data_IF_983757219914
#
_entry.id   IF_983757219914
#
_cell.length_a   1.000
_cell.length_b   1.000
_cell.length_c   1.000
_cell.angle_alpha   90.00
_cell.angle_beta   90.00
_cell.angle_gamma   90.00
#
_symmetry.space_group_name_H-M   'P 1'
#
loop_
_entity.id
_entity.type
_entity.pdbx_description
1 polymer ?
#
# COMPACT_ATOMS: atom_id res chain seq x y z
N UNK A 1 6.38 0.02 -23.26
CA UNK A 1 5.98 -1.71 -22.86
C UNK A 1 4.63 -1.87 -22.38
N UNK A 2 4.00 -3.02 -23.23
CA UNK A 2 2.86 -2.89 -22.63
C UNK A 2 2.37 -3.31 -21.45
N UNK A 3 1.22 -2.49 -20.92
CA UNK A 3 1.02 -2.35 -19.50
C UNK A 3 0.92 -4.25 -18.31
N UNK A 4 0.40 -4.88 -19.49
CA UNK A 4 0.32 -6.14 -18.91
C UNK A 4 1.34 -6.71 -18.54
N UNK A 5 2.95 -6.52 -19.32
CA UNK A 5 4.23 -6.75 -19.23
C UNK A 5 5.01 -6.10 -18.05
N UNK A 6 4.62 -5.06 -17.50
CA UNK A 6 5.02 -4.41 -16.60
C UNK A 6 5.30 -4.84 -15.30
N UNK A 7 3.12 -5.05 -15.53
CA UNK A 7 2.39 -5.37 -14.10
C UNK A 7 3.30 -6.70 -13.80
N UNK A 8 3.60 -8.06 -14.79
CA UNK A 8 4.06 -9.45 -15.19
C UNK A 8 5.50 -8.94 -14.40
N UNK A 9 6.53 -8.31 -14.89
CA UNK A 9 7.69 -8.10 -14.60
C UNK A 9 7.72 -7.33 -13.07
N UNK A 10 7.04 -6.79 -12.64
CA UNK A 10 6.86 -6.59 -11.02
C UNK A 10 6.59 -7.33 -9.91
N UNK A 11 5.42 -8.39 -10.34
CA UNK A 11 5.34 -9.46 -10.00
C UNK A 11 6.24 -10.25 -9.76
N UNK A 12 7.02 -10.80 -10.55
CA UNK A 12 8.08 -11.80 -11.00
C UNK A 12 8.98 -10.78 -9.75
N UNK A 13 9.77 -9.85 -9.97
CA UNK A 13 10.52 -8.76 -8.92
C UNK A 13 10.42 -9.66 -7.59
N UNK A 14 9.07 -9.04 -7.08
CA UNK A 14 8.63 -8.75 -5.92
C UNK A 14 8.35 -10.80 -5.12
N UNK A 15 8.18 -11.44 -6.37
CA UNK A 15 7.81 -13.07 -5.86
C UNK A 15 9.45 -13.83 -5.22
N UNK A 16 10.66 -13.06 -5.88
CA UNK A 16 12.01 -13.27 -6.53
C UNK A 16 12.69 -12.76 -5.17
N UNK A 17 12.11 -11.40 -4.54
CA UNK A 17 12.08 -11.16 -2.71
C UNK A 17 12.14 -12.51 -2.13
N UNK A 18 11.42 -13.42 -1.83
CA UNK A 18 11.01 -14.38 -1.34
C UNK A 18 10.55 -14.41 0.47
N UNK A 19 10.21 -12.96 0.37
CA UNK A 19 9.96 -12.60 1.59
C UNK A 19 9.22 -13.20 3.15
N UNK A 20 9.63 -13.85 3.58
CA UNK A 20 9.00 -14.63 4.79
C UNK A 20 8.39 -14.01 6.67
N UNK A 21 9.83 -13.29 6.92
CA UNK A 21 9.93 -12.22 7.83
C UNK A 21 9.28 -10.85 7.88
N UNK A 22 9.11 -10.35 9.01
CA UNK A 22 8.93 -8.88 8.54
C UNK A 22 10.48 -8.17 8.70
N UNK A 23 11.37 -8.60 9.54
CA UNK A 23 13.07 -8.04 8.97
C UNK A 23 12.98 -8.33 6.93
N UNK A 24 12.80 -8.95 7.02
CA UNK A 24 13.05 -8.80 5.27
C UNK A 24 12.16 -7.97 4.90
N UNK A 25 10.70 -7.92 4.98
CA UNK A 25 9.84 -7.15 4.09
C UNK A 25 10.05 -5.37 5.15
N UNK A 26 10.96 -5.31 6.17
CA UNK A 26 10.92 -4.05 6.18
C UNK A 26 11.85 -3.83 5.52
N UNK A 27 12.72 -4.75 5.56
CA UNK A 27 14.02 -4.14 4.16
C UNK A 27 13.77 -4.17 3.24
N UNK A 28 12.80 -4.52 2.25
CA UNK A 28 12.43 -4.18 1.17
C UNK A 28 11.53 -2.70 0.93
N UNK A 29 10.69 -2.65 2.08
CA UNK A 29 9.88 -1.88 2.24
C UNK A 29 9.89 -0.35 2.92
N UNK A 30 11.48 -0.43 3.38
CA UNK A 30 11.96 1.27 4.17
C UNK A 30 11.54 2.50 3.08
N UNK A 31 12.02 2.52 1.90
CA UNK A 31 11.05 3.67 0.87
C UNK A 31 9.69 3.71 0.67
N UNK A 32 8.77 2.67 0.65
CA UNK A 32 7.97 2.27 0.36
C UNK A 32 6.49 3.11 1.08
N UNK A 33 7.23 2.78 2.68
CA UNK A 33 6.61 3.14 3.90
C UNK A 33 6.77 4.14 3.99
N UNK A 34 7.66 5.17 3.32
CA UNK A 34 7.88 6.59 3.90
C UNK A 34 7.03 7.36 2.76
N UNK A 35 7.27 6.58 1.27
CA UNK A 35 6.39 7.48 0.18
C UNK A 35 4.67 6.92 0.37
N UNK A 36 4.46 5.36 0.94
CA UNK A 36 2.79 5.14 1.01
C UNK A 36 2.16 5.98 2.23
N UNK A 37 3.29 6.76 3.58
CA UNK A 37 3.11 6.98 4.34
C UNK A 37 2.13 8.89 3.79
N UNK A 38 3.02 9.24 2.86
CA UNK A 38 3.24 10.64 2.52
C UNK A 38 2.08 10.91 1.65
N UNK A 39 2.34 9.79 0.44
CA UNK A 39 0.60 9.72 -0.21
C UNK A 39 -0.37 9.73 0.10
N UNK A 40 -0.63 8.70 0.90
CA UNK A 40 -1.82 8.03 1.76
C UNK A 40 -2.16 9.17 2.63
N UNK A 41 -1.17 10.12 3.32
CA UNK A 41 -1.61 10.80 4.19
C UNK A 41 -2.15 12.52 3.13
N UNK A 42 -1.57 12.53 2.21
CA UNK A 42 -1.41 13.71 1.15
C UNK A 42 -2.86 13.83 0.78
N UNK A 43 -3.98 12.46 0.30
CA UNK A 43 -4.69 12.23 0.00
C UNK A 43 -5.85 13.24 0.62
N UNK A 44 -5.91 12.38 1.86
CA UNK A 44 -6.95 13.54 2.98
C UNK A 44 -6.49 14.53 3.83
N UNK A 45 -4.95 14.91 3.98
CA UNK A 45 -4.39 16.21 4.71
C UNK A 45 -3.42 16.99 3.48
N UNK A 46 -3.71 17.79 3.07
CA UNK A 46 -2.93 18.59 2.17
C UNK A 46 -1.72 19.33 2.91
N UNK A 47 -1.69 19.75 4.18
CA UNK A 47 -0.50 20.14 4.96
C UNK A 47 0.77 19.04 4.59
N UNK A 48 0.18 17.96 4.67
CA UNK A 48 1.68 16.74 4.39
C UNK A 48 2.27 17.39 3.46
N UNK A 49 3.25 17.24 4.04
CA UNK A 49 5.14 16.85 2.67
C UNK A 49 5.73 15.66 3.04
N UNK A 50 6.10 15.71 2.21
CA UNK A 50 7.17 14.61 2.03
C UNK A 50 8.68 14.88 2.67
N UNK A 51 8.79 15.97 2.73
CA UNK A 51 9.97 16.23 3.95
C UNK A 51 9.42 16.05 5.22
N UNK A 52 8.71 16.55 6.03
CA UNK A 52 7.82 16.47 7.13
C UNK A 52 7.80 14.74 7.19
N UNK A 53 7.09 14.38 6.37
CA UNK A 53 6.91 12.74 6.30
C UNK A 53 8.47 11.63 6.79
N UNK A 54 9.55 11.77 5.80
CA UNK A 54 10.74 11.50 5.94
C UNK A 54 11.83 11.67 6.77
N UNK A 55 11.65 13.37 7.71
CA UNK A 55 12.11 13.25 8.59
C UNK A 55 11.32 12.79 10.13
N UNK A 56 10.34 12.43 10.11
CA UNK A 56 9.53 11.61 11.19
C UNK A 56 9.66 10.24 11.01
N UNK A 57 10.27 9.74 9.75
CA UNK A 57 10.02 8.21 10.19
C UNK A 57 11.70 7.94 9.94
N UNK A 58 12.90 8.86 9.46
CA UNK A 58 14.36 8.60 9.68
C UNK A 58 14.43 9.89 11.00
N UNK A 59 14.49 10.44 11.30
CA UNK A 59 14.86 11.11 12.63
C UNK A 59 13.68 11.04 13.50
N UNK A 60 12.61 10.59 13.75
CA UNK A 60 11.44 10.32 15.02
C UNK A 60 10.61 12.14 15.40
N UNK A 61 11.32 13.43 14.45
CA UNK A 61 10.90 14.53 14.55
C UNK A 61 11.24 15.67 13.69
N UNK A 62 10.27 16.62 13.01
CA UNK A 62 10.63 18.01 12.31
C UNK A 62 11.00 19.07 13.04
N UNK A 63 12.10 19.36 12.86
CA UNK A 63 12.52 20.64 13.39
C UNK A 63 12.24 21.65 12.25
N UNK A 64 11.79 22.91 13.66
CA UNK A 64 11.26 24.23 13.36
C UNK A 64 9.40 24.28 12.36
N UNK A 65 9.48 23.15 12.84
CA UNK A 65 7.69 22.65 12.24
C UNK A 65 7.15 23.69 13.09
N UNK A 66 6.20 24.63 11.72
CA UNK A 66 5.54 25.60 12.51
C UNK A 66 4.05 25.54 11.63
N UNK A 67 3.17 24.13 11.27
CA UNK A 67 1.82 24.12 10.97
C UNK A 67 1.44 23.32 12.26
N UNK A 68 0.09 22.67 12.06
CA UNK A 68 -0.85 22.42 13.03
C UNK A 68 -0.49 21.00 13.48
N UNK A 69 -0.32 20.88 14.70
CA UNK A 69 0.51 19.52 15.53
C UNK A 69 -0.50 18.32 15.22
N UNK A 70 -1.71 18.33 14.90
CA UNK A 70 -2.19 17.63 14.34
C UNK A 70 -1.56 16.71 13.23
N UNK A 71 -1.52 17.40 11.80
CA UNK A 71 -0.71 17.12 10.80
C UNK A 71 0.82 16.04 11.47
N UNK A 72 1.34 16.17 12.18
CA UNK A 72 2.63 15.74 12.77
C UNK A 72 2.28 14.20 13.47
N UNK A 73 1.17 14.17 14.25
CA UNK A 73 0.16 13.26 14.71
C UNK A 73 -0.08 12.51 13.64
N UNK A 74 -0.66 13.06 12.79
CA UNK A 74 -1.28 11.83 10.98
C UNK A 74 0.61 11.42 10.65
N UNK A 75 1.04 12.17 10.20
CA UNK A 75 2.36 11.28 9.97
C UNK A 75 2.78 10.44 11.17
N UNK A 76 3.00 10.61 12.30
CA UNK A 76 3.32 9.52 13.12
C UNK A 76 2.71 8.61 13.43
N UNK A 77 1.31 8.42 13.26
CA UNK A 77 0.01 7.57 12.87
C UNK A 77 0.59 6.38 11.98
N UNK A 78 0.65 7.14 10.88
CA UNK A 78 1.23 6.29 9.70
C UNK A 78 2.48 5.62 9.51
N UNK A 79 3.36 5.97 10.28
CA UNK A 79 4.75 5.24 10.68
C UNK A 79 4.10 4.12 11.59
N UNK A 80 3.36 4.47 13.06
CA UNK A 80 3.40 3.42 13.74
C UNK A 80 1.98 2.40 13.11
N UNK A 81 1.61 2.88 12.21
CA UNK A 81 0.90 2.05 11.29
C UNK A 81 1.62 0.70 10.33
N UNK A 82 2.40 1.15 10.14
CA UNK A 82 3.47 0.48 9.10
C UNK A 82 4.18 -0.76 10.21
N UNK A 83 4.65 -0.33 11.48
CA UNK A 83 5.13 -1.23 12.65
C UNK A 83 4.57 -1.87 12.66
N UNK A 84 3.24 -1.54 12.63
CA UNK A 84 1.96 -2.66 13.24
C UNK A 84 2.05 -3.82 12.29
N UNK A 85 1.35 -3.25 10.77
CA UNK A 85 1.43 -3.85 9.95
C UNK A 85 2.74 -4.75 9.64
N UNK A 86 4.30 -4.62 9.61
CA UNK A 86 5.37 -5.71 9.99
C UNK A 86 5.43 -6.37 11.28
N UNK A 87 4.41 -6.52 12.38
CA UNK A 87 4.07 -7.49 13.44
C UNK A 87 3.33 -8.11 13.11
N UNK A 88 2.06 -7.63 12.71
CA UNK A 88 0.93 -8.43 12.39
C UNK A 88 1.01 -9.42 10.98
N UNK A 89 2.61 -9.07 9.95
CA UNK A 89 2.78 -10.14 8.99
C UNK A 89 3.58 -11.27 9.80
N UNK A 90 4.73 -11.38 10.48
CA UNK A 90 4.99 -11.80 10.97
C UNK A 90 4.21 -13.06 11.91
N UNK A 91 3.10 -12.45 12.68
CA UNK A 91 2.65 -13.32 13.19
C UNK A 91 0.87 -13.79 12.20
N UNK A 92 1.31 -13.83 11.24
CA UNK A 92 0.13 -14.12 10.19
C UNK A 92 -1.50 -13.35 10.38
N UNK A 93 -1.08 -12.48 11.27
CA UNK A 93 -3.17 -11.72 11.86
C UNK A 93 -3.96 -11.63 10.93
N UNK A 94 -5.11 -12.67 11.37
CA UNK A 94 -5.86 -12.35 10.20
C UNK A 94 -7.07 -11.00 10.49
N UNK A 95 -7.28 -10.73 9.16
CA UNK A 95 -8.27 -9.68 9.22
C UNK A 95 -9.81 -9.98 9.44
N UNK A 96 -9.92 -8.98 10.47
CA UNK A 96 -11.22 -9.18 11.22
C UNK A 96 -11.69 -7.65 11.83
N UNK A 97 -12.89 -7.26 12.28
CA UNK A 97 -13.37 -6.37 12.75
C UNK A 97 -12.63 -5.34 13.60
N UNK A 98 -11.87 -6.28 14.81
CA UNK A 98 -11.20 -6.15 15.54
C UNK A 98 -9.73 -5.75 14.77
N UNK A 99 -9.23 -6.28 13.94
CA UNK A 99 -7.40 -5.72 13.03
C UNK A 99 -8.09 -4.80 12.49
N UNK A 100 -9.27 -4.85 12.09
CA UNK A 100 -9.59 -3.22 11.69
C UNK A 100 -9.79 -1.58 12.24
N UNK A 101 -10.34 -2.12 13.77
CA UNK A 101 -10.69 -1.37 14.76
C UNK A 101 -9.13 -0.77 14.92
N UNK A 102 -8.49 -1.84 15.34
CA UNK A 102 -6.99 -1.69 15.96
C UNK A 102 -6.23 -0.85 14.95
N UNK A 103 -5.92 -1.27 13.53
CA UNK A 103 -5.38 -0.27 12.36
C UNK A 103 -6.31 0.63 12.53
N UNK A 104 -7.46 1.47 12.71
CA UNK A 104 -7.76 2.70 12.49
C UNK A 104 -7.09 3.26 13.86
N UNK A 105 -7.13 3.21 14.95
CA UNK A 105 -7.11 3.28 16.28
C UNK A 105 -5.24 3.90 15.94
N UNK A 106 -4.63 2.90 15.51
CA UNK A 106 -3.36 3.21 15.37
C UNK A 106 -3.37 4.40 14.74
N UNK A 107 -3.55 4.72 13.42
CA UNK A 107 -3.98 5.89 12.35
C UNK A 107 -4.50 6.64 12.93
N UNK A 108 -5.65 7.11 13.94
CA UNK A 108 -6.20 8.31 14.15
C UNK A 108 -5.90 8.45 15.71
N UNK A 109 -5.48 7.93 16.61
CA UNK A 109 -5.24 8.20 17.41
C UNK A 109 -4.42 9.64 17.71
N UNK A 110 -4.89 10.63 19.04
CA UNK A 110 -4.61 11.59 19.04
C UNK A 110 -5.03 12.85 18.04
N UNK A 111 -5.25 12.39 16.90
CA UNK A 111 -6.10 13.22 15.82
C UNK A 111 -8.17 13.89 15.97
N UNK A 112 -8.28 13.37 16.63
CA UNK A 112 -10.04 13.35 17.31
C UNK A 112 -9.96 15.02 17.42
N UNK A 113 -10.99 15.66 16.98
CA UNK A 113 -11.34 16.85 17.61
C UNK A 113 -12.08 17.39 18.93
N UNK A 114 -12.23 18.29 19.73
CA UNK A 114 -13.44 18.00 20.76
C UNK A 114 -14.49 17.88 20.54
N UNK A 115 -15.52 18.67 18.87
CA UNK A 115 -16.14 17.75 18.79
C UNK A 115 -16.73 16.46 18.23
N UNK A 116 -15.79 15.73 17.71
CA UNK A 116 -16.02 14.13 18.36
C UNK A 116 -16.12 13.80 18.98
N UNK A 117 -15.05 14.52 20.26
CA UNK A 117 -15.58 13.52 21.40
C UNK A 117 -16.53 13.41 21.98
N UNK A 118 -17.18 15.15 22.14
CA UNK A 118 -18.22 15.44 22.36
C UNK A 118 -19.75 14.49 21.85
N UNK A 119 -19.51 13.79 20.57
CA UNK A 119 -20.17 13.41 20.10
C UNK A 119 -20.67 11.68 20.22
N UNK A 120 -19.31 11.76 21.08
CA UNK A 120 -19.03 9.97 21.67
C UNK A 120 -18.09 9.04 20.71
N UNK A 121 -17.56 9.69 19.53
CA UNK A 121 -16.88 9.37 18.91
C UNK A 121 -15.11 9.27 19.10
N UNK A 122 -14.75 7.53 19.15
CA UNK A 122 -13.33 7.16 19.80
C UNK A 122 -12.63 6.73 18.63
N UNK A 123 -10.95 6.85 18.53
CA UNK A 123 -10.36 6.14 17.56
C UNK A 123 -10.49 4.75 18.02
N UNK A 124 -10.49 4.08 17.09
CA UNK A 124 -10.97 2.66 17.07
C UNK A 124 -11.83 2.05 17.16
N UNK A 125 -13.44 2.87 17.32
CA UNK A 125 -15.10 2.36 17.41
C UNK A 125 -15.27 3.09 16.12
N UNK A 126 -16.83 1.89 15.86
CA UNK A 126 -17.19 2.29 14.90
C UNK A 126 -17.49 3.35 14.90
N UNK A 127 -18.17 4.68 14.21
CA UNK A 127 -19.21 5.89 14.31
C UNK A 127 -20.02 5.44 14.69
N UNK A 128 -20.35 6.23 15.51
CA UNK A 128 -22.01 6.07 16.58
C UNK A 128 -22.92 7.51 16.32
N UNK A 129 -22.95 7.80 14.45
CA UNK A 129 -23.68 8.75 14.05
C UNK A 129 -23.55 8.77 13.04
N UNK A 130 -24.37 8.81 12.42
CA UNK A 130 -24.94 8.74 10.64
C UNK A 130 -24.48 10.35 9.69
N UNK A 131 -24.10 11.13 10.79
CA UNK A 131 -23.13 12.72 10.16
C UNK A 131 -21.86 12.50 9.54
N UNK A 132 -21.33 11.27 9.85
CA UNK A 132 -19.74 11.08 9.18
C UNK A 132 -20.42 10.78 7.69
N UNK A 133 -20.65 11.73 6.27
CA UNK A 133 -20.90 11.09 5.23
C UNK A 133 -19.52 10.76 4.03
N UNK A 134 -19.78 10.28 2.80
CA UNK A 134 -18.22 10.46 2.08
C UNK A 134 -19.21 10.99 0.96
N UNK A 135 -18.19 11.64 0.58
CA UNK A 135 -18.47 12.84 -0.53
C UNK A 135 -19.91 13.46 -0.46
N UNK A 136 -20.15 14.22 -1.97
CA UNK A 136 -21.91 14.76 -1.96
C UNK A 136 -22.81 14.08 -2.80
N UNK A 137 -22.62 12.85 -2.93
CA UNK A 137 -23.20 11.60 -3.12
C UNK A 137 -23.58 9.56 -2.62
N UNK A 138 -22.39 9.85 -1.98
CA UNK A 138 -22.32 8.79 -1.11
C UNK A 138 -22.90 8.86 0.27
N UNK A 139 -24.25 7.83 0.14
CA UNK A 139 -24.80 7.91 1.98
C UNK A 139 -23.65 6.24 2.65
N UNK A 140 -23.42 6.79 3.24
CA UNK A 140 -22.28 5.59 4.13
C UNK A 140 -23.11 4.50 4.60
N UNK A 141 -23.18 3.70 5.19
CA UNK A 141 -23.78 2.45 5.66
C UNK A 141 -24.01 3.22 7.12
N UNK A 142 -25.51 2.81 7.38
CA UNK A 142 -26.35 2.89 8.44
C UNK A 142 -25.35 2.85 9.48
N UNK A 143 -25.14 3.64 10.74
CA UNK A 143 -24.49 2.65 11.80
C UNK A 143 -24.65 1.21 12.56
N UNK A 144 -26.04 0.81 12.48
CA UNK A 144 -26.23 -0.55 13.06
C UNK A 144 -26.18 -1.31 11.90
N UNK A 145 -25.72 -1.12 10.81
CA UNK A 145 -25.26 -2.18 9.52
C UNK A 145 -24.40 -2.46 9.71
N UNK A 146 -22.86 -1.49 10.36
CA UNK A 146 -21.55 -1.14 9.92
C UNK A 146 -20.74 -3.00 10.41
N UNK A 147 -21.25 -3.09 11.12
CA UNK A 147 -20.67 -4.46 11.94
C UNK A 147 -20.88 -5.93 10.83
N UNK A 148 -22.41 -5.77 10.02
CA UNK A 148 -23.31 -6.97 9.81
C UNK A 148 -22.49 -6.52 8.10
N UNK A 149 -22.21 -5.31 7.48
CA UNK A 149 -21.98 -5.30 6.16
C UNK A 149 -20.46 -5.73 6.12
N UNK A 150 -19.40 -5.27 7.26
CA UNK A 150 -18.31 -5.50 7.28
C UNK A 150 -17.86 -6.82 7.40
N UNK A 151 -18.58 -7.32 8.17
CA UNK A 151 -18.30 -8.86 8.30
C UNK A 151 -18.60 -9.38 6.87
N UNK A 152 -19.92 -9.42 6.40
CA UNK A 152 -19.93 -9.87 4.98
C UNK A 152 -19.15 -9.85 3.52
N UNK A 153 -18.46 -8.38 3.79
CA UNK A 153 -17.67 -8.28 3.02
C UNK A 153 -16.03 -9.13 3.83
N UNK A 154 -15.81 -9.34 4.50
CA UNK A 154 -14.55 -10.21 4.64
C UNK A 154 -15.08 -11.40 4.36
N UNK A 155 -16.21 -12.23 4.67
CA UNK A 155 -16.65 -13.28 4.44
C UNK A 155 -16.74 -13.58 2.92
N UNK A 156 -17.36 -12.52 2.09
CA UNK A 156 -17.03 -13.09 0.47
C UNK A 156 -15.88 -13.15 0.22
N UNK A 157 -14.83 -12.02 0.48
CA UNK A 157 -13.00 -12.22 0.18
C UNK A 157 -12.33 -13.34 0.61
N UNK A 158 -13.13 -13.91 2.05
CA UNK A 158 -12.30 -15.21 2.69
C UNK A 158 -12.75 -16.38 1.22
N UNK A 159 -13.98 -16.49 0.69
CA UNK A 159 -14.66 -17.55 0.48
C UNK A 159 -13.92 -17.69 -1.64
N UNK A 160 -13.59 -15.97 -1.93
CA UNK A 160 -12.97 -16.21 -2.97
C UNK A 160 -11.68 -16.26 -3.29
N UNK A 161 -11.27 -16.75 -1.75
CA UNK A 161 -9.45 -17.50 -1.81
C UNK A 161 -8.44 -17.00 -2.64
N UNK A 162 -7.65 -17.58 -2.96
CA UNK A 162 -6.10 -16.77 -3.31
C UNK A 162 -5.94 -16.71 -4.19
N UNK A 163 -6.77 -16.94 -5.43
CA UNK A 163 -6.80 -17.39 -7.28
C UNK A 163 -6.37 -15.88 -7.57
N UNK A 164 -6.77 -14.80 -7.25
CA UNK A 164 -6.40 -13.43 -7.82
C UNK A 164 -6.09 -11.93 -6.39
N UNK A 165 -5.60 -12.18 -5.76
CA UNK A 165 -5.46 -11.02 -4.61
C UNK A 165 -5.63 -9.74 -4.82
N UNK A 166 -4.96 -8.85 -5.96
CA UNK A 166 -5.91 -7.80 -6.22
C UNK A 166 -6.47 -7.62 -6.69
N UNK A 167 -7.75 -8.78 -7.43
CA UNK A 167 -8.99 -8.52 -7.47
C UNK A 167 -9.92 -8.57 -6.03
N UNK A 168 -9.44 -9.22 -5.09
CA UNK A 168 -10.05 -9.43 -3.97
C UNK A 168 -9.89 -7.96 -3.26
N UNK A 169 -8.65 -8.34 -3.18
CA UNK A 169 -8.32 -6.60 -2.35
C UNK A 169 -9.10 -5.20 -3.02
N UNK A 170 -9.14 -4.87 -4.00
CA UNK A 170 -9.92 -4.18 -4.97
C UNK A 170 -11.21 -3.95 -4.45
N UNK A 171 -11.93 -5.43 -4.38
CA UNK A 171 -13.43 -5.41 -4.13
C UNK A 171 -13.56 -4.95 -2.36
N UNK A 172 -12.84 -5.41 -1.64
CA UNK A 172 -12.95 -5.12 -0.03
C UNK A 172 -12.45 -3.40 0.20
N UNK A 173 -11.46 -3.57 -0.47
CA UNK A 173 -11.24 -1.57 -0.64
C UNK A 173 -12.22 -0.82 -0.94
N UNK A 174 -13.13 -1.21 -1.65
CA UNK A 174 -14.17 -0.12 -2.67
C UNK A 174 -15.54 -0.73 -1.31
N UNK A 175 -15.66 -2.12 -1.08
CA UNK A 175 -16.73 -2.09 -0.01
C UNK A 175 -16.63 -1.24 1.10
N UNK A 176 -15.46 -1.19 1.85
CA UNK A 176 -14.64 -0.18 2.70
C UNK A 176 -14.91 0.66 2.37
N UNK A 177 -14.32 1.43 1.49
CA UNK A 177 -14.47 2.83 1.64
C UNK A 177 -16.25 3.48 1.28
N UNK A 178 -17.06 2.24 0.94
CA UNK A 178 -18.76 2.88 0.61
C UNK A 178 -19.43 2.42 1.99
N UNK A 179 -18.87 1.70 3.02
CA UNK A 179 -19.64 1.43 4.40
C UNK A 179 -18.97 2.43 5.63
N UNK A 180 -18.02 3.15 5.13
CA UNK A 180 -17.31 4.36 6.16
C UNK A 180 -17.28 4.37 7.03
N UNK A 181 -16.83 3.14 8.18
CA UNK A 181 -17.03 2.63 9.60
C UNK A 181 -16.76 3.41 10.27
N UNK A 182 -15.55 4.66 10.20
CA UNK A 182 -15.60 5.19 11.24
C UNK A 182 -15.99 6.83 11.03
N UNK A 183 -15.85 7.15 12.03
CA UNK A 183 -15.64 9.08 11.99
C UNK A 183 -14.49 9.92 11.54
N UNK A 184 -13.70 9.17 11.32
CA UNK A 184 -12.37 9.76 10.85
C UNK A 184 -11.54 8.59 10.54
N UNK A 185 -10.85 8.31 9.20
CA UNK A 185 -9.61 7.92 8.81
C UNK A 185 -10.07 6.48 8.17
N UNK A 186 -10.90 6.73 7.66
CA UNK A 186 -11.44 5.89 6.48
C UNK A 186 -10.40 5.18 5.26
N UNK A 187 -10.31 6.33 4.75
CA UNK A 187 -9.42 5.99 3.86
C UNK A 187 -8.09 5.42 3.61
N UNK A 188 -7.62 6.28 5.00
CA UNK A 188 -6.27 5.64 5.16
C UNK A 188 -5.74 4.38 5.96
N UNK A 189 -7.13 4.07 6.65
CA UNK A 189 -7.49 2.12 7.20
C UNK A 189 -7.54 1.82 5.71
N UNK A 190 -8.70 2.05 4.87
CA UNK A 190 -9.03 0.89 3.98
C UNK A 190 -7.68 0.38 2.68
N UNK A 191 -6.77 1.82 2.26
CA UNK A 191 -5.68 1.53 1.78
C UNK A 191 -4.70 0.81 2.88
N UNK A 192 -4.22 0.94 3.87
CA UNK A 192 -3.41 0.53 4.95
C UNK A 192 -3.95 -1.54 4.63
N UNK A 193 -5.03 -1.43 5.43
CA UNK A 193 -5.63 -2.69 5.25
C UNK A 193 -5.70 -3.84 4.12
N UNK A 194 -6.02 -2.49 2.85
CA UNK A 194 -5.22 -3.13 1.64
C UNK A 194 -4.14 -4.02 1.51
N UNK A 195 -3.36 -3.07 1.38
CA UNK A 195 -1.82 -3.26 1.00
C UNK A 195 -1.38 -4.51 2.24
N UNK A 196 -2.09 -4.41 3.56
CA UNK A 196 -1.61 -5.63 4.26
C UNK A 196 -2.40 -7.09 4.00
N UNK A 197 -3.35 -7.16 3.18
CA UNK A 197 -4.03 -8.44 2.47
C UNK A 197 -3.29 -8.74 1.19
N UNK A 198 -2.97 -7.63 0.48
CA UNK A 198 -1.78 -7.70 -0.67
C UNK A 198 -0.44 -8.36 -0.16
N UNK A 199 -0.10 -7.96 0.93
CA UNK A 199 1.15 -8.60 1.62
C UNK A 199 1.12 -10.24 2.44
N UNK A 200 -0.17 -10.69 2.65
CA UNK A 200 -0.41 -11.79 3.33
C UNK A 200 -0.57 -12.41 1.92
N UNK A 201 -1.09 -12.23 1.04
CA UNK A 201 -1.29 -13.03 -0.31
C UNK A 201 0.43 -13.04 -1.30
N UNK A 202 1.26 -12.43 -1.04
CA UNK A 202 2.58 -12.78 -1.49
C UNK A 202 2.04 -11.69 -3.02
N UNK A 203 2.02 -10.23 -2.50
CA UNK A 203 1.30 -9.67 -4.04
C UNK A 203 2.41 -8.66 -3.02
N UNK A 204 2.71 -7.50 -4.31
CA UNK A 204 3.50 -6.12 -4.03
C UNK A 204 2.71 -4.86 -3.60
N UNK A 205 2.65 -4.71 -2.22
CA UNK A 205 2.19 -3.61 -1.86
C UNK A 205 1.66 -2.23 -2.60
N UNK A 206 0.83 -1.63 -3.08
CA UNK A 206 0.50 -0.56 -3.53
C UNK A 206 0.77 1.06 -3.05
N UNK A 207 1.36 2.05 -3.85
CA UNK A 207 1.36 3.51 -3.03
C UNK A 207 0.13 4.09 -4.25
N UNK A 208 -1.09 4.28 -3.75
CA UNK A 208 -1.86 5.56 -4.65
C UNK A 208 -1.59 6.85 -4.45
N UNK A 209 -0.59 7.42 -5.31
CA UNK A 209 0.00 8.80 -5.64
C UNK A 209 -1.22 9.54 -5.52
N UNK A 210 -0.84 11.00 -4.66
CA UNK A 210 -1.95 12.08 -4.74
C UNK A 210 -1.99 13.15 -5.64
N UNK A 211 -1.39 12.44 -6.96
CA UNK A 211 -0.99 13.17 -8.42
C UNK A 211 -2.52 12.44 -9.00
N UNK A 212 -2.69 11.16 -8.82
CA UNK A 212 -3.58 10.41 -9.04
C UNK A 212 -5.21 9.60 -8.51
N UNK A 213 -5.24 10.72 -7.52
CA UNK A 213 -5.97 10.43 -6.95
C UNK A 213 -7.89 10.68 -7.30
N UNK A 214 -7.53 11.39 -8.19
CA UNK A 214 -9.10 12.12 -9.28
C UNK A 214 -8.83 10.94 -9.69
N UNK A 215 -8.43 10.26 -10.25
CA UNK A 215 -8.33 8.41 -11.04
C UNK A 215 -8.93 7.95 -10.01
N UNK A 216 -8.50 7.86 -8.74
CA UNK A 216 -8.89 6.94 -7.60
C UNK A 216 -10.36 6.82 -7.28
N UNK A 217 -10.33 8.19 -6.88
CA UNK A 217 -12.03 8.50 -6.54
C UNK A 217 -13.16 7.95 -7.87
N UNK A 218 -12.33 8.43 -8.84
CA UNK A 218 -13.55 8.02 -10.18
C UNK A 218 -13.81 6.50 -10.33
N UNK A 219 -12.77 5.81 -10.03
CA UNK A 219 -12.71 4.20 -9.88
C UNK A 219 -13.53 4.00 -8.86
N UNK A 220 -13.69 4.31 -7.52
CA UNK A 220 -14.28 4.09 -6.48
C UNK A 220 -15.54 4.30 -6.32
N UNK A 221 -16.44 5.78 -7.77
CA UNK A 221 -17.34 6.52 -7.74
C UNK A 221 -18.13 5.11 -8.58
N UNK A 222 -17.32 4.61 -9.67
CA UNK A 222 -17.42 4.50 -10.47
C UNK A 222 -18.40 2.74 -10.17
N UNK A 223 -17.67 2.07 -9.62
CA UNK A 223 -17.85 0.51 -8.70
C UNK A 223 -19.53 1.05 -8.11
N UNK A 224 -19.28 2.23 -7.22
CA UNK A 224 -21.05 2.34 -6.16
C UNK A 224 -21.75 2.43 -7.33
N UNK A 225 -21.59 3.18 -8.33
CA UNK A 225 -22.60 3.33 -9.25
C UNK A 225 -23.07 1.83 -9.97
N UNK A 226 -21.85 1.35 -10.48
CA UNK A 226 -22.16 -0.16 -11.43
C UNK A 226 -21.91 -1.13 -11.03
N UNK A 227 -21.43 -1.73 -9.96
CA UNK A 227 -20.61 -2.74 -9.39
C UNK A 227 -19.60 -3.60 -10.44
N UNK A 228 -19.18 -2.33 -11.13
CA UNK A 228 -18.04 -2.66 -12.06
C UNK A 228 -16.85 -2.52 -11.75
N UNK A 229 -16.06 -3.55 -10.59
CA UNK A 229 -14.80 -3.45 -10.73
C UNK A 229 -13.60 -3.47 -11.49
N UNK A 230 -13.87 -3.41 -12.44
CA UNK A 230 -12.90 -3.35 -13.37
C UNK A 230 -11.87 -2.25 -13.37
N UNK A 231 -12.51 -1.29 -13.87
CA UNK A 231 -11.59 0.26 -13.43
C UNK A 231 -11.08 0.54 -12.15
N UNK A 232 -11.25 -0.02 -10.94
CA UNK A 232 -10.22 0.31 -10.14
C UNK A 232 -9.14 -0.68 -9.63
N UNK A 233 -9.39 -2.12 -10.59
CA UNK A 233 -8.30 -3.12 -11.04
C UNK A 233 -7.20 -2.55 -11.72
N UNK A 234 -7.93 -2.00 -12.64
CA UNK A 234 -7.07 -1.20 -13.93
C UNK A 234 -6.48 -0.20 -13.46
N UNK A 235 -7.06 0.87 -12.44
CA UNK A 235 -6.32 1.82 -11.73
C UNK A 235 -4.94 1.35 -10.48
N UNK A 236 -5.29 0.13 -10.09
CA UNK A 236 -4.64 -0.47 -9.17
C UNK A 236 -3.11 -0.94 -9.69
N UNK A 237 -3.56 -1.67 -10.98
CA UNK A 237 -2.42 -2.53 -11.30
C UNK A 237 -1.26 -1.21 -12.03
N UNK A 238 -1.58 -0.12 -12.33
CA UNK A 238 -0.93 0.95 -12.85
C UNK A 238 -0.28 1.35 -11.57
N UNK A 239 -0.94 1.98 -10.47
CA UNK A 239 0.13 1.94 -9.45
C UNK A 239 0.78 0.94 -8.96
N UNK A 240 0.50 -0.09 -9.13
CA UNK A 240 1.51 -1.63 -8.59
C UNK A 240 2.72 -1.09 -9.34
N UNK A 241 2.56 -0.85 -10.56
CA UNK A 241 4.18 -0.56 -11.76
C UNK A 241 4.65 0.67 -11.38
N UNK A 242 3.96 1.80 -11.24
CA UNK A 242 4.26 3.11 -11.29
C UNK A 242 5.39 2.88 -9.63
N UNK A 243 4.47 2.27 -8.54
CA UNK A 243 5.14 2.24 -6.87
C UNK A 243 6.51 1.26 -7.40
N UNK A 244 6.53 0.09 -7.65
CA UNK A 244 7.65 -0.71 -8.61
C UNK A 244 8.55 -0.40 -9.32
N UNK A 245 8.48 0.48 -10.23
CA UNK A 245 9.00 1.05 -11.37
C UNK A 245 10.89 1.27 -11.60
N UNK A 246 11.04 1.81 -10.13
CA UNK A 246 12.80 2.22 -9.44
C UNK A 246 13.32 0.78 -9.08
N UNK A 247 12.09 -0.05 -8.84
CA UNK A 247 12.73 -1.21 -8.45
C UNK A 247 13.46 -2.12 -9.89
N UNK A 248 12.43 -2.24 -10.46
CA UNK A 248 11.99 -2.90 -11.59
C UNK A 248 13.65 -2.84 -12.81
N UNK A 249 13.15 -1.05 -12.96
CA UNK A 249 14.96 -0.89 -13.83
C UNK A 249 16.04 -0.25 -12.61
N UNK A 250 16.72 -0.93 -11.38
CA UNK A 250 17.46 -1.20 -11.02
C UNK A 250 18.04 -2.52 -11.19
N UNK A 251 17.11 -3.64 -10.90
CA UNK A 251 16.83 -5.15 -11.62
C UNK A 251 17.56 -5.46 -12.91
N UNK A 252 16.92 -4.26 -13.84
CA UNK A 252 16.96 -5.11 -15.35
C UNK A 252 18.48 -4.56 -15.87
N UNK A 253 18.76 -3.47 -15.15
CA UNK A 253 20.62 -3.21 -14.96
C UNK A 253 21.33 -3.75 -14.68
N UNK A 254 20.92 -4.14 -13.42
CA UNK A 254 22.09 -5.13 -12.53
C UNK A 254 22.29 -6.47 -13.36
N UNK A 255 20.92 -7.04 -14.27
CA UNK A 255 21.05 -8.14 -15.06
C UNK A 255 22.18 -7.72 -16.22
N UNK A 256 21.58 -6.83 -16.93
CA UNK A 256 22.33 -6.36 -18.14
C UNK A 256 24.16 -6.46 -17.84
N UNK A 257 24.38 -5.58 -16.88
CA UNK A 257 25.70 -5.60 -16.47
C UNK A 257 26.36 -6.86 -15.80
N UNK A 258 25.30 -7.51 -15.70
CA UNK A 258 25.76 -9.70 -15.38
C UNK A 258 26.29 -10.41 -16.87
N UNK A 259 25.20 -10.05 -17.42
CA UNK A 259 25.33 -10.92 -18.98
C UNK A 259 26.76 -9.92 -19.46
N UNK A 260 26.89 -8.61 -19.78
CA UNK A 260 28.30 -7.95 -20.65
C UNK A 260 29.10 -8.67 -20.08
N UNK A 261 29.99 -8.85 -18.07
CA UNK A 261 30.82 -9.28 -17.77
C UNK A 261 30.75 -11.08 -18.20
N UNK A 262 29.75 -11.64 -18.42
CA UNK A 262 29.57 -13.20 -18.98
C UNK A 262 30.44 -13.26 -20.13
N UNK A 263 29.74 -12.12 -21.44
CA UNK A 263 30.64 -12.29 -22.50
C UNK A 263 31.56 -11.71 -22.72
N UNK A 264 32.44 -10.75 -21.84
CA UNK A 264 33.51 -10.40 -22.21
C UNK A 264 34.63 -11.39 -21.30
N UNK A 265 34.10 -11.76 -20.26
CA UNK A 265 34.79 -13.38 -20.07
C UNK A 265 35.18 -14.39 -20.66
N UNK A 266 34.00 -14.89 -21.70
CA UNK A 266 34.37 -15.61 -22.54
C UNK A 266 34.44 -15.58 -23.77
N UNK A 267 34.60 -14.41 -24.29
CA UNK A 267 35.52 -13.41 -25.08
C UNK A 267 36.89 -13.59 -24.94
N UNK A 268 37.36 -13.61 -23.89
CA UNK A 268 39.19 -12.84 -23.22
C UNK A 268 39.53 -14.49 -23.42
N UNK A 269 38.31 -15.37 -23.04
CA UNK A 269 38.88 -16.98 -22.93
C UNK A 269 39.15 -17.68 -24.10
N UNK A 270 38.33 -17.15 -25.35
CA UNK A 270 38.52 -17.63 -26.69
C UNK A 270 39.65 -17.09 -27.24
N UNK A 271 40.18 -15.74 -26.75
CA UNK A 271 41.47 -15.15 -27.37
C UNK A 271 42.62 -15.62 -26.75
N UNK A 272 42.65 -16.28 -25.20
CA UNK A 272 43.61 -17.25 -24.96
C UNK A 272 43.66 -18.18 -25.29
N UNK A 273 43.10 -19.03 -25.67
CA UNK A 273 42.69 -19.95 -26.27
C UNK A 273 43.38 -20.38 -28.19
N UNK A 274 42.71 -19.23 -28.72
CA UNK A 274 43.45 -18.80 -29.69
C UNK A 274 45.03 -18.65 -29.87
N UNK A 275 45.45 -18.08 -28.65
CA UNK A 275 46.94 -17.55 -28.54
C UNK A 275 47.77 -19.04 -28.27
N UNK A 276 46.99 -19.47 -27.54
CA UNK A 276 48.15 -20.87 -26.89
C UNK A 276 48.01 -22.09 -28.03
N UNK A 277 46.57 -21.97 -28.80
CA UNK A 277 46.82 -23.04 -29.76
C UNK A 277 47.69 -22.48 -30.72
N UNK A 278 48.13 -21.27 -31.30
CA UNK A 278 49.34 -20.64 -32.27
C UNK A 278 50.37 -20.54 -31.68
N UNK A 279 50.36 -21.09 -30.65
CA UNK A 279 51.46 -21.08 -30.04
C UNK A 279 52.25 -22.54 -30.15
N UNK A 280 51.27 -23.36 -30.08
CA UNK A 280 52.07 -24.90 -29.94
C UNK A 280 52.06 -25.77 -30.91
N UNK A 281 51.45 -25.00 -32.44
CA UNK A 281 51.78 -24.89 -33.47
C UNK A 281 53.11 -24.53 -34.60
N UNK A 282 54.21 -24.04 -33.84
CA UNK A 282 55.27 -23.95 -33.89
C UNK A 282 56.61 -24.73 -33.45
#
# INVERSE_FOLDING_TARGET
>A
MNSDRQYDRTMELWRSYSIATSLELAAHLENFAILFSYNSGKIENREITYHDTHEIFKNGRVCGYTGDLRTLYEIKNLKDASELMYRWFDERKPITLDSIREMQFELTKGTYNERRWELGERPGEFKKNDLWGVGMHDVAAPVDEIEDDLQQDLDEVSEFGDENPLVAAAFWHARFEGVHAFADGNGRTGRAMMNYYLLLHNHPPIVIFDEDRKDYYAALDGFDMTGDLKPLIGFLRRETCKTWESAVQREDQSHQMSLEKKRDTVSRRVSLDEINNNFNAR
#
